data_IF_622705376043
#
_entry.id   IF_622705376043
#
_cell.length_a   1.000
_cell.length_b   1.000
_cell.length_c   1.000
_cell.angle_alpha   90.00
_cell.angle_beta   90.00
_cell.angle_gamma   90.00
#
_symmetry.space_group_name_H-M   'P 1'
#
loop_
_entity.id
_entity.type
_entity.pdbx_description
1 polymer ?
#
# COMPACT_ATOMS: atom_id res chain seq x y z
N UNK A 1 5.25 -11.01 -6.24
CA UNK A 1 5.80 -9.69 -5.33
C UNK A 1 4.37 -10.07 -4.61
N UNK A 2 4.84 -9.32 -2.96
CA UNK A 2 2.50 -9.13 -2.02
C UNK A 2 1.83 -8.31 -2.77
N UNK A 3 0.61 -8.75 -2.80
CA UNK A 3 -0.71 -8.53 -3.65
C UNK A 3 -1.75 -8.20 -2.81
N UNK A 4 -1.45 -7.16 -1.85
CA UNK A 4 -2.59 -6.76 -0.72
C UNK A 4 -3.69 -6.19 -1.53
N UNK A 5 -5.09 -5.70 -0.85
CA UNK A 5 -5.70 -4.83 -0.98
C UNK A 5 -5.32 -3.68 -0.05
N UNK A 6 -5.61 -2.25 -1.34
CA UNK A 6 -5.41 -1.28 -0.20
C UNK A 6 -6.90 -0.32 0.16
N UNK A 7 -7.19 -0.20 1.18
CA UNK A 7 -8.61 0.34 1.18
C UNK A 7 -7.93 2.00 1.69
N UNK A 8 -8.36 2.81 0.10
CA UNK A 8 -8.74 4.18 0.16
C UNK A 8 -9.86 4.63 0.54
N UNK A 9 -10.10 5.69 1.64
CA UNK A 9 -11.83 6.12 2.01
C UNK A 9 -12.77 4.91 2.04
N UNK A 10 -13.44 4.86 0.65
CA UNK A 10 -14.29 3.69 0.97
C UNK A 10 -13.95 2.74 -0.11
N UNK A 11 -13.19 2.71 -0.86
CA UNK A 11 -12.77 1.13 -2.06
C UNK A 11 -11.84 0.57 -1.44
N UNK A 12 -11.82 -0.64 -1.87
CA UNK A 12 -10.68 -1.63 -1.79
C UNK A 12 -10.32 -1.60 -3.31
N UNK A 13 -9.32 -1.46 -3.49
CA UNK A 13 -8.49 -1.99 -4.80
C UNK A 13 -6.96 -2.53 -4.38
N UNK A 14 -6.66 -3.36 -5.21
CA UNK A 14 -5.55 -4.57 -5.30
C UNK A 14 -4.84 -3.92 -5.91
N UNK A 15 -3.57 -3.88 -5.08
CA UNK A 15 -2.31 -3.34 -5.76
C UNK A 15 -1.00 -4.60 -5.36
N UNK A 16 0.20 -4.19 -6.08
CA UNK A 16 1.19 -4.69 -6.38
C UNK A 16 2.23 -3.69 -4.94
N UNK A 17 2.69 -4.36 -4.33
CA UNK A 17 4.28 -3.94 -3.50
C UNK A 17 5.58 -4.21 -3.98
N UNK A 18 6.10 -2.93 -4.41
CA UNK A 18 7.70 -3.24 -4.76
C UNK A 18 8.43 -2.86 -3.51
N UNK A 19 9.34 -3.45 -2.48
CA UNK A 19 10.05 -2.95 -1.93
C UNK A 19 11.28 -2.27 -2.36
N UNK A 20 11.98 -1.70 -1.66
CA UNK A 20 13.22 -1.09 -2.10
C UNK A 20 14.30 -1.79 -2.35
N UNK A 21 15.42 -1.90 -2.63
CA UNK A 21 16.60 -2.87 -2.67
C UNK A 21 17.31 -3.04 -2.28
N UNK A 22 17.23 -4.58 -2.13
CA UNK A 22 18.09 -5.14 -0.49
C UNK A 22 16.92 -4.73 0.68
N UNK A 23 15.79 -4.74 0.41
CA UNK A 23 14.64 -5.25 1.35
C UNK A 23 13.61 -6.34 0.62
N UNK A 24 14.52 -7.64 1.54
CA UNK A 24 13.18 -8.73 1.28
C UNK A 24 12.29 -8.75 1.57
N UNK A 25 11.78 -8.57 2.91
CA UNK A 25 10.97 -8.43 4.24
C UNK A 25 10.75 -7.46 4.78
N UNK A 26 9.17 -7.34 5.56
CA UNK A 26 9.07 -6.09 6.59
C UNK A 26 8.18 -7.06 7.30
N UNK A 27 8.25 -6.64 8.13
CA UNK A 27 7.83 -7.44 9.36
C UNK A 27 6.79 -6.98 10.16
N UNK A 28 6.24 -7.55 10.76
CA UNK A 28 4.98 -7.02 11.70
C UNK A 28 5.49 -5.85 12.81
N UNK A 29 5.27 -4.68 12.74
CA UNK A 29 5.81 -3.70 13.60
C UNK A 29 6.70 -2.79 12.88
N UNK A 30 7.35 -3.21 11.90
CA UNK A 30 8.21 -2.19 11.54
C UNK A 30 7.69 -0.93 10.50
N UNK A 31 8.11 -0.17 10.38
CA UNK A 31 7.92 1.40 9.24
C UNK A 31 9.01 1.08 7.79
N UNK A 32 8.15 0.37 6.90
CA UNK A 32 9.19 0.51 5.82
C UNK A 32 8.41 1.57 4.50
N UNK A 33 9.47 1.90 3.55
CA UNK A 33 8.98 2.43 2.56
C UNK A 33 8.85 1.76 1.47
N UNK A 34 8.13 1.49 0.30
CA UNK A 34 7.57 0.83 -0.77
C UNK A 34 6.87 1.83 -1.65
N UNK A 35 7.30 1.01 -2.99
CA UNK A 35 6.43 1.35 -4.55
C UNK A 35 4.81 0.61 -4.21
N UNK A 36 4.02 1.13 -4.52
CA UNK A 36 2.59 0.36 -4.65
C UNK A 36 2.25 0.90 -6.04
N UNK A 37 1.39 -0.06 -6.97
CA UNK A 37 1.17 -0.11 -8.06
C UNK A 37 -0.19 -0.46 -8.25
N UNK A 38 -1.28 0.40 -8.46
CA UNK A 38 -2.63 0.32 -8.36
C UNK A 38 -3.38 -0.68 -9.81
N UNK A 39 -4.44 -2.05 -9.56
CA UNK A 39 -4.34 -2.19 -10.42
C UNK A 39 -5.63 -1.56 -11.26
N UNK A 40 -6.08 -0.67 -10.50
CA UNK A 40 -7.17 0.39 -11.05
C UNK A 40 -6.94 1.79 -10.76
N UNK A 41 -6.94 2.76 -11.71
CA UNK A 41 -6.66 4.08 -11.12
C UNK A 41 -7.65 4.44 -10.27
N UNK A 42 -7.34 5.35 -9.10
CA UNK A 42 -7.81 6.05 -7.86
C UNK A 42 -7.21 7.22 -7.82
N UNK A 43 -8.58 8.30 -7.28
CA UNK A 43 -8.10 9.45 -6.94
C UNK A 43 -7.10 9.58 -5.43
N UNK A 44 -6.08 9.94 -5.62
CA UNK A 44 -5.05 10.03 -4.81
C UNK A 44 -4.79 11.20 -4.69
N UNK A 45 -4.09 11.83 -3.76
CA UNK A 45 -3.45 13.11 -3.17
C UNK A 45 -2.10 13.10 -2.56
N UNK A 46 -0.85 13.35 -2.45
CA UNK A 46 0.00 13.53 -1.32
C UNK A 46 -0.83 13.55 0.18
N UNK A 47 -0.30 12.62 1.33
CA UNK A 47 -0.45 12.60 2.50
C UNK A 47 -2.13 12.03 2.71
N UNK A 48 -2.99 11.65 1.85
CA UNK A 48 -3.71 10.53 1.84
C UNK A 48 -3.93 9.12 2.57
N UNK A 49 -4.55 8.98 3.52
CA UNK A 49 -3.85 7.74 4.32
C UNK A 49 -4.68 6.91 4.00
N UNK A 50 -4.42 5.35 3.97
CA UNK A 50 -4.67 4.22 4.02
C UNK A 50 -4.57 3.24 4.42
N UNK A 51 -5.15 2.15 4.75
CA UNK A 51 -5.09 0.99 5.61
C UNK A 51 -4.66 -0.02 3.87
N UNK A 52 -4.16 -1.15 4.68
CA UNK A 52 -3.60 -2.56 3.87
C UNK A 52 -4.27 -3.83 4.48
N UNK A 53 -5.01 -4.37 3.49
CA UNK A 53 -6.04 -5.30 3.96
C UNK A 53 -5.66 -7.00 3.45
N UNK A 54 -5.38 -7.97 4.16
CA UNK A 54 -5.99 -9.46 3.56
C UNK A 54 -6.68 -10.12 4.01
N UNK A 55 -7.86 -10.51 3.13
CA UNK A 55 -8.90 -11.78 4.03
C UNK A 55 -9.58 -10.82 4.79
N UNK A 56 -9.68 -9.87 4.11
CA UNK A 56 -11.17 -8.05 5.35
C UNK A 56 -10.49 -8.14 6.30
N UNK A 57 -8.93 -8.21 6.70
CA UNK A 57 -8.66 -7.74 7.79
C UNK A 57 -7.27 -7.08 7.75
N UNK A 58 -7.14 -5.69 8.79
CA UNK A 58 -6.23 -4.76 8.39
C UNK A 58 -4.53 -5.17 9.13
N UNK A 59 -3.84 -5.51 7.78
CA UNK A 59 -2.84 -6.02 8.06
C UNK A 59 -1.32 -4.31 8.67
N UNK A 60 -1.92 -3.46 7.97
CA UNK A 60 -1.18 -2.38 7.70
C UNK A 60 -1.94 -0.93 7.87
N UNK A 61 -0.93 0.04 7.97
CA UNK A 61 -1.62 1.74 7.49
C UNK A 61 -0.62 2.41 6.97
N UNK A 62 -0.80 3.19 6.33
CA UNK A 62 0.17 3.92 5.64
C UNK A 62 -0.47 5.23 4.81
N UNK A 63 0.62 6.18 4.69
CA UNK A 63 0.05 7.35 3.86
C UNK A 63 0.70 7.70 2.80
N UNK A 64 0.45 8.24 1.82
CA UNK A 64 0.61 8.14 0.18
C UNK A 64 1.87 9.21 0.55
N UNK A 65 3.32 9.37 0.21
CA UNK A 65 4.37 10.22 0.36
C UNK A 65 4.54 11.11 -0.79
N UNK A 66 4.11 10.21 -2.27
CA UNK A 66 4.57 10.89 -3.20
C UNK A 66 3.71 10.09 -4.62
N UNK A 67 3.34 10.94 -5.79
CA UNK A 67 2.68 10.05 -6.65
C UNK A 67 3.61 9.79 -7.74
N UNK A 68 3.81 9.00 -8.57
CA UNK A 68 4.54 8.42 -9.46
C UNK A 68 4.00 8.62 -10.86
N UNK A 69 2.69 7.87 -11.27
CA UNK A 69 1.95 7.75 -12.59
C UNK A 69 0.42 8.33 -11.49
#
# INVERSE_FOLDING_TARGET
GYRPQFYFRTTDVTGNIALEEGVEMVMPGDNAKFIIELITPIAIEEGLRFAIREGGRTVGAGVVSKIIE
#
